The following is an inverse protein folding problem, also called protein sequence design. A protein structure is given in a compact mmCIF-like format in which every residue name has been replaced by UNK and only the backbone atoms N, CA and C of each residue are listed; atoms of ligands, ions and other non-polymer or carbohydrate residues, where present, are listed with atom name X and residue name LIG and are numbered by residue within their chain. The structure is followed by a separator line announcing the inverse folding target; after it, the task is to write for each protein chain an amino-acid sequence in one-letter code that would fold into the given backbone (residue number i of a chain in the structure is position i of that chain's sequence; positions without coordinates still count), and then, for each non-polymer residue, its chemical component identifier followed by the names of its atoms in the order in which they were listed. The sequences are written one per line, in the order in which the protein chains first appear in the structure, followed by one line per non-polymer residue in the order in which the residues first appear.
data_IF_739054196181
#
_entry.id   IF_739054196181
#
_cell.length_a   1.000
_cell.length_b   1.000
_cell.length_c   1.000
_cell.angle_alpha   90.00
_cell.angle_beta   90.00
_cell.angle_gamma   90.00
#
_symmetry.space_group_name_H-M   'P 1'
#
loop_
_entity.id
_entity.type
_entity.pdbx_description
1 polymer ?
#
# COMPACT_ATOMS: atom_id res chain seq x y z
N UNK A 1 -12.56 -13.81 7.26
CA UNK A 1 -13.12 -13.13 6.00
C UNK A 1 -12.96 -11.79 6.30
N UNK A 2 -13.45 -10.85 7.32
CA UNK A 2 -13.07 -9.59 7.76
C UNK A 2 -11.90 -8.56 7.30
N UNK A 3 -10.80 -9.49 8.09
CA UNK A 3 -9.12 -8.78 7.98
C UNK A 3 -8.59 -8.44 6.46
N UNK A 4 -9.23 -9.13 5.18
CA UNK A 4 -8.89 -8.63 3.78
C UNK A 4 -9.37 -7.48 3.29
N UNK A 5 -10.80 -7.15 3.63
CA UNK A 5 -11.47 -5.75 3.82
C UNK A 5 -10.74 -4.69 4.13
N UNK A 6 -10.75 -4.87 5.53
CA UNK A 6 -9.82 -3.77 6.60
C UNK A 6 -8.29 -3.55 5.77
N UNK A 7 -7.62 -4.35 4.89
CA UNK A 7 -6.23 -4.08 4.90
C UNK A 7 -5.89 -3.21 3.73
N UNK A 8 -7.13 -3.10 2.59
CA UNK A 8 -6.99 -2.44 2.02
C UNK A 8 -7.99 -1.00 1.78
N UNK A 9 -8.53 -1.10 2.85
CA UNK A 9 -10.26 0.21 3.20
C UNK A 9 -9.05 1.80 3.13
N UNK A 10 -8.54 2.58 3.09
CA UNK A 10 -7.90 3.02 2.69
C UNK A 10 -7.06 3.57 1.55
N UNK A 11 -7.21 2.63 0.05
CA UNK A 11 -7.15 2.27 -1.08
C UNK A 11 -7.77 3.35 -2.13
N UNK A 12 -8.20 4.21 -2.56
CA UNK A 12 -8.60 4.77 -3.77
C UNK A 12 -8.08 4.26 -5.02
N UNK A 13 -9.25 3.51 -5.74
CA UNK A 13 -9.19 2.60 -7.14
C UNK A 13 -8.86 3.48 -7.98
N UNK A 14 -8.81 4.76 -8.02
CA UNK A 14 -8.56 5.67 -9.31
C UNK A 14 -7.07 6.27 -9.08
N UNK A 15 -6.42 5.89 -7.95
CA UNK A 15 -4.85 6.29 -7.82
C UNK A 15 -3.96 5.21 -8.13
N UNK A 16 -2.72 5.66 -8.71
CA UNK A 16 -2.11 4.18 -8.63
C UNK A 16 -1.49 3.83 -7.45
N UNK A 17 -0.96 2.62 -7.70
CA UNK A 17 0.16 1.92 -6.37
C UNK A 17 0.64 2.63 -5.44
N UNK A 18 1.38 3.76 -6.38
CA UNK A 18 2.32 4.55 -5.22
C UNK A 18 1.45 5.44 -4.82
N UNK A 19 0.41 6.55 -5.56
CA UNK A 19 -0.79 7.46 -4.30
C UNK A 19 -1.21 6.28 -3.48
N UNK A 20 -1.44 5.54 -3.69
CA UNK A 20 -2.54 4.76 -2.63
C UNK A 20 -1.11 4.41 -1.25
N UNK A 21 0.16 4.00 -1.78
CA UNK A 21 1.08 4.01 -0.55
C UNK A 21 0.95 5.10 0.52
N UNK A 22 0.92 6.92 -0.46
CA UNK A 22 0.98 7.94 0.15
C UNK A 22 -0.16 8.69 1.04
N UNK A 23 -1.13 7.71 -0.13
CA UNK A 23 -2.62 8.10 1.08
C UNK A 23 -2.71 7.64 1.81
N UNK A 24 -2.47 6.05 2.33
CA UNK A 24 -2.28 5.24 3.26
C UNK A 24 -1.38 5.77 4.33
N UNK A 25 -0.10 5.97 3.97
CA UNK A 25 0.66 6.35 4.80
C UNK A 25 0.03 7.73 5.82
N UNK A 26 -0.47 9.16 5.34
CA UNK A 26 -1.15 10.25 5.65
C UNK A 26 -2.27 9.94 6.06
N UNK A 27 -3.25 8.68 6.07
CA UNK A 27 -4.02 8.31 7.12
C UNK A 27 -3.45 7.98 8.22
N UNK A 28 -2.29 7.49 8.28
CA UNK A 28 -2.08 6.53 9.84
C UNK A 28 -0.98 7.88 10.27
N UNK A 29 -0.81 9.29 9.75
CA UNK A 29 -0.57 10.19 10.27
C UNK A 29 0.92 10.04 9.74
N UNK A 30 1.67 9.53 9.09
CA UNK A 30 3.12 9.32 9.05
C UNK A 30 3.57 10.59 7.93
N UNK A 31 4.63 11.17 8.31
CA UNK A 31 5.03 12.60 7.10
C UNK A 31 5.37 11.69 6.14
N UNK A 32 5.22 12.70 5.06
CA UNK A 32 5.72 12.43 3.87
C UNK A 32 7.23 11.51 3.21
N UNK A 33 8.11 12.30 4.61
CA UNK A 33 9.71 11.89 4.65
C UNK A 33 9.65 10.54 4.60
N UNK A 34 8.89 10.06 6.21
CA UNK A 34 9.22 8.49 6.42
C UNK A 34 8.48 7.94 5.14
N UNK A 35 7.34 7.84 5.07
CA UNK A 35 6.68 7.07 3.51
C UNK A 35 8.06 7.15 2.47
N UNK A 36 8.92 8.34 2.12
CA UNK A 36 9.47 8.31 0.71
C UNK A 36 10.51 7.13 0.94
N UNK A 37 11.14 7.19 2.77
CA UNK A 37 12.34 6.35 3.06
C UNK A 37 11.86 4.94 3.32
N UNK A 38 10.61 4.98 3.30
CA UNK A 38 9.99 3.16 3.25
C UNK A 38 9.26 2.87 1.88
N UNK A 39 9.33 3.83 1.11
CA UNK A 39 8.37 3.05 -0.17
C UNK A 39 9.16 2.18 -0.85
N UNK A 40 10.96 2.50 -1.04
CA UNK A 40 11.55 1.38 -1.88
C UNK A 40 11.12 -0.13 -1.21
N UNK A 41 11.27 -0.58 -0.21
CA UNK A 41 11.20 -1.38 0.54
C UNK A 41 9.53 -1.98 0.24
N UNK A 42 8.63 -1.09 0.49
CA UNK A 42 6.87 -1.48 0.55
C UNK A 42 6.70 -1.93 -1.33
N UNK A 43 7.34 -1.46 -2.18
CA UNK A 43 7.61 -1.61 -3.45
C UNK A 43 8.23 -3.17 -3.65
N UNK A 44 9.39 -3.12 -3.03
CA UNK A 44 9.91 -4.75 -3.27
C UNK A 44 8.73 -5.41 -2.58
N UNK A 45 8.23 -5.26 -1.03
CA UNK A 45 8.08 -6.75 -0.15
C UNK A 45 6.40 -6.98 -0.92
N UNK A 46 6.10 -5.73 -1.98
CA UNK A 46 4.54 -6.17 -2.47
C UNK A 46 4.84 -7.12 -4.00
N UNK A 47 6.21 -7.11 -4.25
CA UNK A 47 6.29 -8.41 -5.50
C UNK A 47 4.97 -7.42 -6.39
N UNK A 48 4.51 -6.72 -6.52
CA UNK A 48 3.97 -5.95 -7.92
C UNK A 48 4.61 -5.60 -8.97
N UNK A 49 6.02 -4.78 -9.00
CA UNK A 49 7.02 -4.85 -9.98
C UNK A 49 5.95 -3.13 -10.74
N UNK A 50 6.45 -3.22 -11.93
CA UNK A 50 5.90 -1.84 -12.90
C UNK A 50 4.68 -1.48 -12.54
N UNK A 51 3.77 -1.83 -12.13
CA UNK A 51 2.58 -2.19 -11.89
C UNK A 51 1.77 -1.08 -10.96
N UNK A 52 2.89 -0.84 -9.88
CA UNK A 52 2.88 0.61 -8.71
C UNK A 52 2.53 1.67 -9.12
N UNK A 53 2.95 1.87 -10.63
CA UNK A 53 2.37 3.04 -11.02
C UNK A 53 1.38 3.11 -11.96
N UNK A 54 0.24 1.96 -11.93
CA UNK A 54 -1.15 1.93 -12.59
C UNK A 54 -1.83 1.85 -11.92
N UNK A 55 -3.17 2.41 -12.07
CA UNK A 55 -4.56 2.64 -11.46
C UNK A 55 -4.91 0.93 -10.53
N UNK A 56 -5.07 1.61 -8.98
CA UNK A 56 -4.98 0.13 -8.70
C UNK A 56 -6.69 -0.42 -9.04
N UNK A 57 -7.25 -0.05 -9.62
CA UNK A 57 -8.70 -0.51 -10.00
C UNK A 57 -8.15 -2.01 -10.94
N UNK A 58 -6.84 -1.49 -11.79
CA UNK A 58 -6.53 -2.41 -12.68
C UNK A 58 -5.48 -3.74 -12.33
N UNK A 59 -5.40 -3.68 -10.72
CA UNK A 59 -4.93 -5.03 -10.21
C UNK A 59 -5.99 -6.39 -10.26
N UNK A 60 -5.13 -7.27 -10.37
CA UNK A 60 -5.50 -8.44 -9.61
C UNK A 60 -6.31 -8.15 -8.65
N UNK A 61 -6.70 -9.28 -7.73
CA UNK A 61 -7.34 -9.39 -6.38
C UNK A 61 -5.48 -9.79 -5.52
N UNK A 62 -4.72 -10.65 -6.09
CA UNK A 62 -3.61 -10.74 -5.43
C UNK A 62 -2.33 -9.63 -5.32
N UNK A 63 -2.74 -8.72 -6.42
CA UNK A 63 -1.51 -7.75 -6.66
C UNK A 63 -2.23 -6.91 -5.19
N UNK A 64 -3.72 -6.23 -5.46
CA UNK A 64 -4.22 -5.82 -4.12
C UNK A 64 -4.09 -5.93 -2.43
N UNK A 65 -3.80 -6.94 -2.79
CA UNK A 65 -3.73 -7.49 -1.23
C UNK A 65 -2.38 -7.47 -0.98
N UNK A 66 -1.57 -8.13 -2.09
CA UNK A 66 -0.01 -7.78 -1.35
C UNK A 66 0.47 -6.39 -1.52
N UNK A 67 0.14 -5.60 -2.35
CA UNK A 67 0.48 -4.10 -2.05
C UNK A 67 -0.29 -3.37 -0.75
N UNK A 68 -1.62 -4.00 -0.30
CA UNK A 68 -2.31 -3.23 1.03
C UNK A 68 -1.58 -3.96 2.14
N UNK A 69 -0.95 -5.36 2.34
CA UNK A 69 -0.30 -6.04 3.13
C UNK A 69 1.03 -5.45 3.65
N UNK A 70 1.71 -4.95 2.38
CA UNK A 70 2.83 -4.22 2.18
C UNK A 70 3.14 -2.83 2.99
N UNK A 71 1.98 -2.17 2.96
CA UNK A 71 2.03 -0.78 3.26
C UNK A 71 1.79 -0.93 4.73
N UNK A 72 0.45 -1.44 5.47
CA UNK A 72 0.49 -2.20 6.60
C UNK A 72 1.64 -2.30 6.98
N UNK A 73 2.40 -3.74 7.13
CA UNK A 73 3.39 -4.04 7.62
C UNK A 73 4.56 -3.13 7.96
N UNK A 74 4.86 -2.32 7.11
CA UNK A 74 6.02 -1.47 7.01
C UNK A 74 5.74 0.13 7.46
N UNK A 75 4.87 0.24 7.14
CA UNK A 75 4.75 1.45 8.26
C UNK A 75 3.87 1.54 9.36
N UNK A 76 3.15 0.00 9.74
CA UNK A 76 2.14 0.01 11.15
C UNK A 76 3.49 -0.90 11.20
N UNK A 77 4.14 -0.71 12.68
CA UNK A 77 5.18 -1.29 13.32
C UNK A 77 4.60 -2.13 14.28
N UNK A 78 3.34 -1.90 14.76
CA UNK A 78 2.25 -2.66 16.17
C UNK A 78 1.41 -4.09 15.47
N UNK A 79 1.76 -4.27 13.72
CA UNK A 79 1.44 -5.34 13.34
C UNK A 79 1.90 -6.78 13.32
N UNK A 80 3.50 -6.25 14.17
CA UNK A 80 4.52 -7.54 14.29
C UNK A 80 4.69 -7.60 15.79
#
# INVERSE_FOLDING_TARGET
INALLELGSGFNPEFTGRENVYLNGSILGYSKELIDAKFQEIHEFSEIGEFIDQPVKTYSSGMYVKLAFSVQALLDPDIL
#
